data_IF_066908261242
#
_entry.id   IF_066908261242
#
_cell.length_a   1.000
_cell.length_b   1.000
_cell.length_c   1.000
_cell.angle_alpha   90.00
_cell.angle_beta   90.00
_cell.angle_gamma   90.00
#
_symmetry.space_group_name_H-M   'P 1'
#
loop_
_entity.id
_entity.type
_entity.pdbx_description
1 polymer ?
#
# COMPACT_ATOMS: atom_id res chain seq x y z
N UNK A 1 -22.56 -1.67 1.74
CA UNK A 1 -20.69 -1.77 2.48
C UNK A 1 -20.69 -0.40 2.47
N UNK A 2 -19.95 0.22 3.61
CA UNK A 2 -19.84 1.30 4.12
C UNK A 2 -18.05 1.31 3.87
N UNK A 3 -17.53 2.47 3.74
CA UNK A 3 -16.41 2.54 3.11
C UNK A 3 -15.39 3.65 3.58
N UNK A 4 -14.35 3.51 4.21
CA UNK A 4 -13.59 4.79 4.97
C UNK A 4 -13.61 6.09 3.87
N UNK A 5 -13.63 7.28 4.92
CA UNK A 5 -14.00 8.71 3.99
C UNK A 5 -12.85 8.83 3.26
N UNK A 6 -11.69 8.58 3.96
CA UNK A 6 -10.16 8.84 3.11
C UNK A 6 -9.07 7.99 3.86
N UNK A 7 -8.04 7.11 3.17
CA UNK A 7 -7.04 6.73 2.72
C UNK A 7 -5.66 7.51 2.80
N UNK A 8 -4.81 8.11 2.84
CA UNK A 8 -3.72 8.05 1.88
C UNK A 8 -2.41 7.09 1.92
N UNK A 9 -2.35 6.72 0.90
CA UNK A 9 -0.97 6.26 0.04
C UNK A 9 0.34 6.79 0.01
N UNK A 10 0.76 6.38 0.38
CA UNK A 10 2.26 7.05 0.20
C UNK A 10 3.31 5.87 -0.61
N UNK A 11 4.24 6.60 -1.61
CA UNK A 11 4.88 5.76 -2.16
C UNK A 11 6.22 6.61 -2.21
N UNK A 12 7.45 5.78 -1.98
CA UNK A 12 8.62 6.41 -1.52
C UNK A 12 9.68 5.18 -2.22
N UNK A 13 11.32 5.62 -2.33
CA UNK A 13 12.17 4.41 -2.56
C UNK A 13 11.83 3.92 -3.97
N UNK A 14 10.99 4.65 -4.50
CA UNK A 14 11.35 3.57 -6.29
C UNK A 14 9.86 3.12 -6.61
N UNK A 15 8.98 3.25 -5.43
CA UNK A 15 7.75 2.46 -5.46
C UNK A 15 6.85 3.37 -6.11
N UNK A 16 7.16 4.78 -6.20
CA UNK A 16 5.78 5.98 -6.83
C UNK A 16 6.24 5.50 -8.83
N UNK A 17 7.68 4.83 -8.89
CA UNK A 17 7.32 4.48 -10.73
C UNK A 17 6.54 3.82 -11.01
N UNK A 18 5.37 2.71 -9.78
CA UNK A 18 5.00 1.71 -10.39
C UNK A 18 3.23 2.58 -10.38
N UNK A 19 3.31 3.86 -10.01
CA UNK A 19 1.90 4.46 -9.71
C UNK A 19 2.16 5.67 -10.41
N UNK A 20 2.17 5.47 -11.88
CA UNK A 20 3.02 6.72 -12.91
C UNK A 20 3.79 8.12 -12.10
N UNK A 21 4.40 7.72 -11.14
CA UNK A 21 5.42 8.94 -10.71
C UNK A 21 4.91 9.46 -9.57
N UNK A 22 3.31 9.28 -9.38
CA UNK A 22 2.84 9.76 -8.11
C UNK A 22 3.45 9.34 -6.90
N UNK A 23 3.76 10.32 -6.11
CA UNK A 23 4.23 10.17 -4.80
C UNK A 23 3.02 9.95 -3.57
N UNK A 24 1.97 10.06 -4.10
CA UNK A 24 0.83 9.92 -2.86
C UNK A 24 -0.61 9.64 -3.77
N UNK A 25 -1.11 8.84 -3.42
CA UNK A 25 -2.79 8.92 -3.57
C UNK A 25 -3.60 9.00 -2.47
N UNK A 26 -4.87 9.70 -2.51
CA UNK A 26 -6.10 9.90 -1.92
C UNK A 26 -6.92 9.28 -2.00
N UNK A 27 -7.41 8.22 -1.18
CA UNK A 27 -8.50 6.98 -1.49
C UNK A 27 -9.61 7.18 -0.82
N UNK A 28 -10.57 8.01 -1.70
CA UNK A 28 -11.32 8.85 -0.64
C UNK A 28 -12.91 7.96 -0.96
N UNK A 29 -13.77 7.13 0.06
CA UNK A 29 -14.79 6.40 -0.36
C UNK A 29 -14.52 5.20 -1.33
N UNK A 30 -13.13 4.95 -1.27
CA UNK A 30 -12.72 3.79 -2.19
C UNK A 30 -12.30 2.64 -1.49
N UNK A 31 -12.22 2.27 0.05
CA UNK A 31 -11.73 0.98 0.51
C UNK A 31 -12.88 0.83 1.57
N UNK A 32 -13.33 -0.20 1.26
CA UNK A 32 -14.07 -0.85 2.14
C UNK A 32 -13.91 -0.96 3.55
N UNK A 33 -14.69 -0.45 4.68
CA UNK A 33 -14.32 -1.24 6.18
C UNK A 33 -14.00 -2.38 6.54
N UNK A 34 -13.46 -2.76 7.57
CA UNK A 34 -12.68 -4.11 7.89
C UNK A 34 -11.47 -4.31 6.32
N UNK A 35 -10.78 -3.83 5.60
CA UNK A 35 -10.15 -3.77 4.53
C UNK A 35 -8.57 -3.95 5.54
N UNK A 36 -7.38 -4.64 5.31
CA UNK A 36 -6.42 -4.92 5.99
C UNK A 36 -5.20 -4.46 5.11
N UNK A 37 -4.36 -4.19 5.16
CA UNK A 37 -2.86 -3.31 4.80
C UNK A 37 -2.91 -4.28 3.52
N UNK A 38 -3.03 -5.79 3.68
CA UNK A 38 -2.76 -6.94 2.67
C UNK A 38 -4.40 -6.72 1.58
N UNK A 39 -5.27 -6.38 2.18
CA UNK A 39 -6.40 -6.07 1.18
C UNK A 39 -5.75 -5.08 0.53
N UNK A 40 -5.98 -3.78 0.74
CA UNK A 40 -5.04 -2.49 0.26
C UNK A 40 -3.92 -2.61 -0.48
N UNK A 41 -3.35 -3.83 -0.67
CA UNK A 41 -2.46 -4.19 -1.46
C UNK A 41 -2.84 -4.91 -2.85
N UNK A 42 -3.84 -5.65 -2.51
CA UNK A 42 -4.52 -6.46 -3.41
C UNK A 42 -5.21 -4.96 -4.27
N UNK A 43 -5.81 -4.28 -3.49
CA UNK A 43 -6.35 -3.18 -4.36
C UNK A 43 -5.74 -2.37 -5.14
N UNK A 44 -4.73 -1.94 -4.89
CA UNK A 44 -3.54 -1.14 -5.37
C UNK A 44 -2.64 -1.75 -6.69
N UNK A 45 -3.25 -3.30 -6.32
CA UNK A 45 -2.05 -3.77 -7.69
C UNK A 45 -3.23 -4.18 -8.70
N UNK A 46 -4.69 -4.47 -7.87
CA UNK A 46 -5.64 -4.48 -9.27
C UNK A 46 -6.11 -3.59 -9.81
N UNK A 47 -6.19 -1.95 -9.61
CA UNK A 47 -6.62 -0.79 -9.77
C UNK A 47 -5.98 0.20 -10.02
N UNK A 48 -4.59 0.56 -9.48
CA UNK A 48 -3.41 1.70 -9.49
C UNK A 48 -2.53 1.38 -9.79
N UNK A 49 -1.89 0.03 -9.91
CA UNK A 49 -0.47 0.00 -10.49
C UNK A 49 -0.91 0.19 -12.27
N UNK A 50 0.17 1.06 -12.51
CA UNK A 50 0.46 1.43 -14.25
C UNK A 50 1.36 0.57 -14.71
N UNK A 51 2.41 0.23 -14.17
CA UNK A 51 3.56 -0.57 -14.79
C UNK A 51 3.50 -2.40 -14.08
N UNK A 52 4.76 -2.84 -14.14
CA UNK A 52 4.62 -4.07 -13.70
C UNK A 52 4.72 -4.38 -11.68
N UNK A 53 3.26 -5.16 -12.20
CA UNK A 53 2.82 -5.45 -10.67
C UNK A 53 3.45 -6.16 -9.79
N UNK A 54 4.50 -7.14 -10.62
CA UNK A 54 5.36 -8.25 -10.02
C UNK A 54 6.38 -7.44 -9.07
N UNK A 55 6.61 -6.35 -9.45
CA UNK A 55 7.71 -5.52 -8.69
C UNK A 55 6.94 -4.58 -7.30
N UNK A 56 5.71 -4.98 -6.67
CA UNK A 56 4.99 -4.77 -5.75
C UNK A 56 4.74 -5.99 -4.88
N UNK A 57 4.67 -6.58 -5.65
CA UNK A 57 4.03 -8.60 -4.47
C UNK A 57 4.87 -9.49 -4.75
N UNK A 58 4.78 -10.53 -4.39
CA UNK A 58 5.97 -11.50 -4.48
C UNK A 58 4.92 -12.42 -5.54
N UNK A 59 6.21 -13.61 -5.83
CA UNK A 59 5.65 -14.56 -6.66
C UNK A 59 4.63 -15.31 -6.52
N UNK A 60 3.61 -15.13 -5.75
CA UNK A 60 2.23 -15.65 -5.59
C UNK A 60 1.29 -14.26 -5.57
N UNK A 61 1.81 -13.36 -5.46
CA UNK A 61 0.90 -12.42 -5.83
C UNK A 61 0.23 -11.95 -5.02
N UNK A 62 0.47 -12.57 -3.95
CA UNK A 62 -0.93 -12.28 -2.62
C UNK A 62 0.05 -11.45 -1.12
N UNK A 63 0.94 -11.47 -1.38
CA UNK A 63 1.81 -10.42 -0.28
C UNK A 63 3.01 -9.05 -1.34
N UNK A 64 3.02 -8.62 -0.04
CA UNK A 64 4.23 -7.73 -0.85
C UNK A 64 5.47 -8.41 -1.20
N UNK A 65 6.21 -7.60 -2.24
CA UNK A 65 7.51 -8.03 -2.39
C UNK A 65 8.59 -7.92 -0.99
N UNK A 66 9.14 -9.16 -1.26
CA UNK A 66 10.12 -8.52 -0.22
C UNK A 66 11.40 -7.38 -0.26
N UNK A 67 11.68 -6.45 0.60
CA UNK A 67 11.92 -5.06 0.67
C UNK A 67 11.50 -3.74 0.15
N UNK A 68 10.04 -4.76 0.36
CA UNK A 68 9.04 -3.26 0.49
C UNK A 68 8.85 -3.03 1.56
N UNK A 69 9.36 -2.49 2.44
CA UNK A 69 9.10 -1.96 3.86
C UNK A 69 7.30 -0.79 3.92
N UNK A 70 6.69 -1.31 4.99
CA UNK A 70 5.27 -0.54 4.88
C UNK A 70 5.05 0.28 6.41
N UNK A 71 4.75 1.46 6.55
CA UNK A 71 4.62 2.57 7.82
C UNK A 71 3.26 2.71 7.50
N UNK A 72 2.42 2.62 8.65
CA UNK A 72 1.27 2.76 9.28
C UNK A 72 1.12 4.03 10.06
N UNK A 73 0.81 5.26 9.67
CA UNK A 73 0.52 6.46 10.57
C UNK A 73 2.36 7.17 10.95
N UNK A 74 3.55 6.45 10.03
CA UNK A 74 5.13 6.76 10.43
C UNK A 74 5.21 5.43 11.19
N UNK A 75 4.54 4.36 11.54
CA UNK A 75 5.10 3.35 12.60
C UNK A 75 5.01 2.28 11.68
N UNK A 76 6.12 0.86 11.63
CA UNK A 76 5.97 0.16 11.52
C UNK A 76 5.12 -0.83 11.18
N UNK A 77 4.59 -1.28 10.23
CA UNK A 77 3.60 -1.80 10.00
C UNK A 77 3.66 -3.10 10.93
N UNK A 78 4.87 -3.74 10.79
CA UNK A 78 5.24 -5.02 11.93
C UNK A 78 4.86 -4.69 13.69
N UNK A 79 5.04 -3.38 13.98
CA UNK A 79 4.75 -3.74 15.41
C UNK A 79 3.18 -3.26 15.61
N UNK A 80 2.39 -2.70 14.51
CA UNK A 80 0.92 -2.50 15.12
C UNK A 80 -0.09 -3.43 14.59
N UNK A 81 0.68 -4.69 13.91
CA UNK A 81 -0.40 -5.42 13.53
C UNK A 81 0.28 -6.43 12.04
N UNK A 82 1.38 -5.83 11.47
CA UNK A 82 1.71 -6.68 10.33
C UNK A 82 0.40 -6.08 9.47
N UNK A 83 0.86 -6.98 8.11
CA UNK A 83 -0.62 -7.45 6.73
C UNK A 83 -1.98 -7.34 7.49
N UNK A 84 -1.70 -7.58 8.63
CA UNK A 84 -3.30 -7.72 8.98
C UNK A 84 -3.70 -6.90 9.61
N UNK A 85 -2.94 -5.55 9.98
CA UNK A 85 -3.81 -4.29 10.43
C UNK A 85 -4.83 -3.77 9.28
N UNK A 86 -6.15 -3.74 10.55
CA UNK A 86 -7.13 -3.52 10.13
C UNK A 86 -7.08 -1.90 9.69
N UNK A 87 -7.34 -1.13 8.58
CA UNK A 87 -7.21 0.06 8.39
C UNK A 87 -8.57 0.99 8.93
N UNK A 88 -7.91 1.67 9.54
CA UNK A 88 -8.73 3.17 9.78
C UNK A 88 -9.15 4.21 9.42
N UNK A 89 -10.19 5.19 9.27
CA UNK A 89 -10.69 6.21 8.85
C UNK A 89 -9.80 7.15 9.00
N UNK A 90 -8.86 7.89 7.94
CA UNK A 90 -7.98 8.62 7.95
C UNK A 90 -6.41 9.07 7.98
N UNK A 91 -6.16 6.78 8.04
CA UNK A 91 -5.05 6.37 7.87
C UNK A 91 -3.95 6.77 6.66
N UNK A 92 -2.79 6.91 6.85
CA UNK A 92 -1.82 7.40 6.18
C UNK A 92 -1.24 5.61 5.94
N UNK A 93 -0.80 4.77 4.67
CA UNK A 93 0.21 3.94 4.17
C UNK A 93 1.31 4.10 3.74
N UNK A 94 2.50 4.34 3.70
CA UNK A 94 3.34 4.12 2.98
C UNK A 94 4.11 2.98 2.79
N UNK A 95 4.65 2.95 1.19
CA UNK A 95 5.00 1.70 1.01
C UNK A 95 6.35 2.31 0.54
N UNK A 96 7.62 1.74 1.08
CA UNK A 96 9.17 2.33 0.81
C UNK A 96 9.95 1.13 0.07
N UNK A 97 10.00 1.35 -0.72
CA UNK A 97 10.98 0.22 -1.55
C UNK A 97 12.58 -0.16 -0.85
N UNK A 98 13.00 -0.47 0.03
CA UNK A 98 14.35 -0.50 -0.02
C UNK A 98 15.49 -1.45 -0.68
N UNK A 99 14.85 -1.97 -2.32
CA UNK A 99 15.71 -2.28 -2.72
C UNK A 99 16.18 -1.99 -4.45
N UNK A 100 15.52 -0.68 -4.66
CA UNK A 100 15.49 -0.31 -5.73
C UNK A 100 16.14 1.12 -6.16
N UNK A 101 17.21 0.99 -4.82
CA UNK A 101 18.55 1.95 -5.31
C UNK A 101 19.46 1.51 -6.46
N UNK A 102 19.08 1.51 -7.59
CA UNK A 102 20.40 1.68 -8.84
C UNK A 102 19.56 2.07 -10.06
#
# INVERSE_FOLDING_TARGET
MSFYQRITVKFAGGCELLFDKQTQLQLEGAIPHGTTINGLVQLLKANYIRERPDLFVDQSGTALRPGILVLVNLCDAEVVGGTDYVLVDGDTVEFISTLHGG
#
